data_IF_102052855668
#
_entry.id   IF_102052855668
#
_cell.length_a   1.000
_cell.length_b   1.000
_cell.length_c   1.000
_cell.angle_alpha   90.00
_cell.angle_beta   90.00
_cell.angle_gamma   90.00
#
_symmetry.space_group_name_H-M   'P 1'
#
loop_
_entity.id
_entity.type
_entity.pdbx_description
1 polymer ?
#
# COMPACT_ATOMS: atom_id res chain seq x y z
N UNK A 1 -0.59 -12.31 15.50
CA UNK A 1 -1.84 -12.76 14.35
C UNK A 1 -1.12 -12.62 13.28
N UNK A 2 -1.40 -14.11 12.30
CA UNK A 2 -0.77 -14.22 11.15
C UNK A 2 -1.42 -13.69 9.96
N UNK A 3 -0.91 -12.98 9.04
CA UNK A 3 -1.51 -12.65 7.83
C UNK A 3 -1.42 -13.64 6.95
N UNK A 4 -2.76 -13.69 5.90
CA UNK A 4 -3.27 -14.77 4.94
C UNK A 4 -1.69 -14.39 3.99
N UNK A 5 -1.63 -15.27 2.93
CA UNK A 5 -0.89 -14.93 1.90
C UNK A 5 -1.37 -13.97 1.21
N UNK A 6 -2.65 -13.89 0.47
CA UNK A 6 -3.48 -12.72 -0.25
C UNK A 6 -3.36 -11.28 0.88
N UNK A 7 -2.98 -10.97 2.00
CA UNK A 7 -2.76 -10.28 2.65
C UNK A 7 -1.20 -9.29 2.56
N UNK A 8 -0.73 -10.53 2.67
CA UNK A 8 0.83 -10.20 2.42
C UNK A 8 0.82 -9.52 0.84
N UNK A 9 0.95 -10.53 0.38
CA UNK A 9 0.97 -10.50 -0.98
C UNK A 9 0.03 -8.90 -1.58
N UNK A 10 -0.84 -8.45 -1.32
CA UNK A 10 -1.61 -6.78 -0.81
C UNK A 10 -0.75 -6.01 -0.41
N UNK A 11 0.24 -6.01 0.74
CA UNK A 11 1.49 -4.89 1.18
C UNK A 11 2.29 -4.49 0.29
N UNK A 12 2.81 -5.56 0.15
CA UNK A 12 3.86 -6.08 -0.57
C UNK A 12 4.18 -5.21 -2.56
N UNK A 13 2.69 -5.88 -2.24
CA UNK A 13 2.58 -4.80 -4.30
C UNK A 13 2.05 -3.06 -3.65
N UNK A 14 1.39 -2.82 -2.69
CA UNK A 14 1.47 -1.58 -2.45
C UNK A 14 2.69 -1.31 -1.75
N UNK A 15 3.37 -1.51 -1.09
CA UNK A 15 5.08 -1.03 -1.29
C UNK A 15 5.66 -0.77 -2.31
N UNK A 16 5.56 -1.72 -3.59
CA UNK A 16 6.29 -1.76 -4.47
C UNK A 16 5.43 -0.27 -5.51
N UNK A 17 4.40 -0.41 -5.33
CA UNK A 17 3.62 0.92 -5.93
C UNK A 17 4.43 2.25 -5.56
N UNK A 18 3.71 2.36 -3.91
CA UNK A 18 4.83 3.42 -3.24
C UNK A 18 6.10 3.78 -3.48
N UNK A 19 7.14 2.86 -3.45
CA UNK A 19 8.28 3.04 -4.48
C UNK A 19 8.39 3.25 -5.43
N UNK A 20 8.02 2.60 -6.34
CA UNK A 20 7.70 3.29 -7.84
C UNK A 20 7.17 4.58 -8.26
N UNK A 21 5.72 5.21 -7.24
CA UNK A 21 5.76 6.29 -7.60
C UNK A 21 6.43 7.62 -7.17
N UNK A 22 7.49 7.42 -5.71
CA UNK A 22 8.12 8.22 -5.57
C UNK A 22 9.91 8.43 -6.59
N UNK A 23 9.66 7.15 -7.49
CA UNK A 23 10.71 7.51 -8.63
C UNK A 23 9.88 8.03 -9.96
N UNK A 24 8.62 8.43 -9.98
CA UNK A 24 7.55 8.66 -10.95
C UNK A 24 7.26 7.63 -12.10
N UNK A 25 7.18 6.52 -11.52
CA UNK A 25 6.36 5.45 -11.99
C UNK A 25 5.40 4.48 -11.69
N UNK A 26 4.48 3.50 -11.69
CA UNK A 26 3.86 3.25 -11.46
C UNK A 26 3.73 1.59 -11.69
N UNK A 27 3.27 0.71 -11.31
CA UNK A 27 2.68 -1.13 -11.05
C UNK A 27 1.75 -0.93 -12.60
N UNK A 28 0.92 0.06 -12.87
CA UNK A 28 -0.04 0.43 -13.92
C UNK A 28 0.86 0.25 -15.60
N UNK A 29 2.48 0.46 -15.28
CA UNK A 29 2.62 0.60 -16.74
C UNK A 29 3.18 -0.99 -16.91
N UNK A 30 3.60 -1.77 -16.12
CA UNK A 30 3.39 -2.96 -16.61
C UNK A 30 2.01 -4.17 -16.94
N UNK A 31 1.55 -4.77 -17.63
CA UNK A 31 0.38 -5.23 -17.60
C UNK A 31 -0.01 -6.74 -17.06
N UNK A 32 1.45 -7.48 -16.93
CA UNK A 32 1.32 -8.53 -16.43
C UNK A 32 1.65 -8.04 -14.96
N UNK A 33 2.33 -7.65 -14.49
CA UNK A 33 2.30 -7.41 -12.90
C UNK A 33 0.90 -7.68 -12.03
N UNK A 34 0.64 -8.23 -11.39
CA UNK A 34 -0.43 -8.32 -10.46
C UNK A 34 -0.71 -6.71 -9.69
N UNK A 35 -2.22 -6.15 -9.55
CA UNK A 35 -1.80 -4.88 -8.92
C UNK A 35 -2.87 -5.10 -7.62
N UNK A 36 -2.15 -4.56 -6.52
CA UNK A 36 -2.71 -4.45 -5.70
C UNK A 36 -4.30 -4.28 -5.21
N UNK A 37 -5.47 -5.36 -4.70
CA UNK A 37 -6.51 -4.91 -4.49
C UNK A 37 -6.97 -3.73 -3.51
N UNK A 38 -7.90 -3.20 -4.40
CA UNK A 38 -8.41 -1.86 -3.75
C UNK A 38 -9.19 -2.63 -2.45
N UNK A 39 -9.33 -3.09 -1.86
CA UNK A 39 -9.11 -3.56 -0.19
C UNK A 39 -8.26 -2.21 0.30
N UNK A 40 -8.90 -1.36 1.09
CA UNK A 40 -8.97 -0.68 1.64
C UNK A 40 -7.89 -0.54 2.86
N UNK A 41 -6.89 -1.10 2.64
CA UNK A 41 -5.83 -1.93 3.58
C UNK A 41 -4.63 -0.73 3.31
N UNK A 42 -4.97 0.33 4.10
CA UNK A 42 -4.37 1.33 5.11
C UNK A 42 -2.99 0.96 5.34
N UNK A 43 -1.85 1.03 5.12
CA UNK A 43 -0.64 0.09 5.56
C UNK A 43 -0.31 1.49 6.50
N UNK A 44 -0.58 2.38 7.05
CA UNK A 44 -0.52 3.52 8.14
C UNK A 44 -0.83 2.62 9.40
N UNK A 45 -0.04 2.98 10.22
CA UNK A 45 -0.55 2.95 11.62
C UNK A 45 -2.15 4.29 11.81
N UNK A 46 -3.25 3.57 11.88
CA UNK A 46 -4.24 4.34 12.22
C UNK A 46 -4.52 5.56 13.29
N UNK A 47 -3.68 5.06 14.39
CA UNK A 47 -3.86 5.94 15.41
C UNK A 47 -2.51 6.77 15.31
N UNK A 48 -1.13 6.59 14.52
CA UNK A 48 -0.65 7.38 14.07
C UNK A 48 -0.90 8.85 12.91
N UNK A 49 -2.43 8.28 11.89
CA UNK A 49 -2.73 9.15 11.20
C UNK A 49 -3.81 10.35 11.94
N UNK A 50 -4.27 9.43 12.89
CA UNK A 50 -5.63 10.26 13.36
C UNK A 50 -4.67 11.04 14.40
N UNK A 51 -3.38 10.84 15.22
CA UNK A 51 -2.82 12.03 15.80
C UNK A 51 -1.96 13.03 14.82
N UNK A 52 -1.46 12.98 13.75
CA UNK A 52 -1.16 13.90 12.80
C UNK A 52 -2.37 14.54 12.26
N UNK A 53 -3.90 14.25 12.33
CA UNK A 53 -4.35 14.91 11.57
C UNK A 53 -5.15 15.79 12.88
N UNK A 54 -4.54 15.54 14.32
CA UNK A 54 -5.41 16.45 15.12
C UNK A 54 -4.05 17.58 15.55
N UNK A 55 -2.79 18.03 15.08
CA UNK A 55 -2.14 18.61 14.84
C UNK A 55 -2.64 20.13 13.40
N UNK A 56 -3.99 20.10 13.90
CA UNK A 56 -4.79 21.44 12.66
C UNK A 56 -5.34 22.11 13.73
#
# INVERSE_FOLDING_TARGET
MNLTIEQIKNIVLTEIENHLLSNGRSLKKWPHMPKPEDFGCYNGNRLIDDELKYVV
#
